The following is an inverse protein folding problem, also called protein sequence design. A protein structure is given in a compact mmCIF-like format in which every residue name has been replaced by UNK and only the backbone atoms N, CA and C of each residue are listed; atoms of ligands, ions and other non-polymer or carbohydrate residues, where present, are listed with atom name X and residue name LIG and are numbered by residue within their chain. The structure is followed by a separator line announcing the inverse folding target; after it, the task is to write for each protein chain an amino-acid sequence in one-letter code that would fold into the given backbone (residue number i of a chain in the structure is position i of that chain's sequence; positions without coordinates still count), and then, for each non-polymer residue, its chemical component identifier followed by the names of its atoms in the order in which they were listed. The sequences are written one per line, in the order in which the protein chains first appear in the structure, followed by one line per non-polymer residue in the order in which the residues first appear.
data_IF_904909603452
#
_entry.id   IF_904909603452
#
_cell.length_a   1.000
_cell.length_b   1.000
_cell.length_c   1.000
_cell.angle_alpha   90.00
_cell.angle_beta   90.00
_cell.angle_gamma   90.00
#
_symmetry.space_group_name_H-M   'P 1'
#
loop_
_entity.id
_entity.type
_entity.pdbx_description
1 polymer ?
#
# COMPACT_ATOMS: atom_id res chain seq x y z
N UNK A 1 26.73 -5.92 9.50
CA UNK A 1 25.34 -5.54 9.79
C UNK A 1 24.49 -6.52 9.31
N UNK A 2 23.00 -6.90 9.53
CA UNK A 2 22.40 -8.07 8.95
C UNK A 2 21.15 -7.64 8.56
N UNK A 3 20.46 -7.52 7.12
CA UNK A 3 19.65 -6.62 6.83
C UNK A 3 18.41 -7.37 6.72
N UNK A 4 18.33 -8.46 7.34
CA UNK A 4 16.95 -9.31 7.08
C UNK A 4 15.75 -8.04 8.18
N UNK A 5 15.26 -7.86 7.12
CA UNK A 5 13.65 -6.98 7.62
C UNK A 5 13.79 -5.59 8.39
N UNK A 6 14.70 -4.89 8.24
CA UNK A 6 15.22 -3.25 8.51
C UNK A 6 15.00 -2.34 7.29
N UNK A 7 14.08 -1.01 7.41
CA UNK A 7 14.14 -0.65 6.34
C UNK A 7 15.78 0.62 5.88
N UNK A 8 15.81 0.87 4.92
CA UNK A 8 16.83 1.55 4.43
C UNK A 8 17.13 2.47 5.53
N UNK A 9 16.22 3.35 5.41
CA UNK A 9 16.19 4.62 6.55
C UNK A 9 16.93 3.94 7.87
N UNK A 10 16.27 2.81 8.58
CA UNK A 10 16.61 2.70 9.78
C UNK A 10 17.98 2.01 10.29
N UNK A 11 18.54 1.14 8.70
CA UNK A 11 19.55 0.83 8.65
C UNK A 11 21.09 2.00 8.85
N UNK A 12 20.50 3.01 7.83
CA UNK A 12 21.26 4.55 7.92
C UNK A 12 21.06 5.03 9.35
N UNK A 13 20.74 5.16 9.59
CA UNK A 13 20.21 6.08 11.08
C UNK A 13 21.11 5.13 11.99
N UNK A 14 20.80 3.88 12.05
CA UNK A 14 21.91 2.90 13.13
C UNK A 14 22.94 2.80 12.86
N UNK A 15 23.53 3.08 11.20
CA UNK A 15 24.94 2.88 10.86
C UNK A 15 26.05 4.70 11.43
N UNK A 16 25.08 5.28 10.94
CA UNK A 16 25.34 6.79 11.42
C UNK A 16 25.44 6.81 13.16
N UNK A 17 24.49 6.27 13.81
CA UNK A 17 24.84 6.71 14.90
C UNK A 17 25.83 5.62 15.99
N UNK A 18 25.84 4.37 15.40
CA UNK A 18 27.01 3.37 16.03
C UNK A 18 28.18 3.26 15.13
N UNK A 19 28.38 3.71 14.35
CA UNK A 19 29.76 4.04 13.91
C UNK A 19 30.79 5.18 13.67
N UNK A 20 29.49 6.45 13.24
CA UNK A 20 30.19 7.39 13.34
C UNK A 20 29.70 8.58 14.56
N UNK A 21 29.33 7.85 15.09
CA UNK A 21 28.59 8.68 16.69
C UNK A 21 28.18 9.97 16.20
N UNK A 22 27.46 10.19 15.34
CA UNK A 22 27.10 11.49 15.17
C UNK A 22 25.17 10.97 14.81
N UNK A 23 24.33 12.32 14.47
CA UNK A 23 22.95 12.26 14.02
C UNK A 23 23.17 12.76 12.57
N UNK A 24 22.44 11.68 11.49
CA UNK A 24 22.13 12.04 9.64
C UNK A 24 21.28 13.54 10.26
N UNK A 25 21.06 14.64 9.61
CA UNK A 25 20.11 15.97 8.92
C UNK A 25 19.82 15.57 7.51
N UNK A 26 18.28 15.75 8.13
CA UNK A 26 17.76 15.96 6.24
C UNK A 26 16.86 17.45 5.75
N UNK A 27 17.61 17.65 5.09
CA UNK A 27 17.50 19.22 4.21
C UNK A 27 15.85 18.80 3.20
N UNK A 28 14.87 18.97 2.97
CA UNK A 28 14.13 19.18 2.26
C UNK A 28 13.71 20.30 0.82
N UNK A 29 13.68 19.97 -0.17
CA UNK A 29 13.68 20.98 -1.66
C UNK A 29 12.73 20.68 -2.09
N UNK A 30 11.82 21.50 -3.22
CA UNK A 30 10.43 20.93 -3.44
C UNK A 30 11.16 21.78 -4.87
N UNK A 31 11.00 20.69 -6.34
CA UNK A 31 11.33 20.81 -7.32
C UNK A 31 10.02 20.85 -7.93
N UNK A 32 10.11 21.60 -9.54
CA UNK A 32 9.31 21.64 -10.33
C UNK A 32 8.71 20.34 -11.33
N UNK A 33 8.99 19.30 -10.99
CA UNK A 33 8.90 17.63 -11.39
C UNK A 33 7.80 16.97 -11.05
N UNK A 34 6.95 16.89 -11.94
CA UNK A 34 5.76 16.32 -11.71
C UNK A 34 5.51 14.92 -11.24
N UNK A 35 6.93 14.46 -11.61
CA UNK A 35 6.47 12.88 -11.05
C UNK A 35 7.62 12.91 -9.62
N UNK A 36 8.44 13.30 -9.41
CA UNK A 36 9.30 13.50 -8.29
C UNK A 36 9.38 15.21 -7.76
N UNK A 37 8.32 15.63 -7.34
CA UNK A 37 8.47 16.85 -6.97
C UNK A 37 8.95 16.82 -5.44
N UNK A 38 9.33 15.95 -4.69
CA UNK A 38 10.14 16.00 -3.33
C UNK A 38 11.98 16.01 -3.69
N UNK A 39 12.96 16.46 -3.12
CA UNK A 39 14.66 16.22 -3.15
C UNK A 39 14.48 16.27 -1.06
N UNK A 40 15.16 15.35 -1.19
CA UNK A 40 15.82 15.20 0.56
C UNK A 40 17.68 15.07 0.25
N UNK A 41 18.34 15.80 0.89
CA UNK A 41 19.55 15.83 1.19
C UNK A 41 20.43 15.12 2.38
N UNK A 42 20.84 14.34 2.63
CA UNK A 42 21.35 14.53 3.99
C UNK A 42 22.36 15.05 3.93
N UNK A 43 22.96 14.89 5.34
CA UNK A 43 24.47 15.66 5.91
C UNK A 43 24.45 15.31 6.98
N UNK A 44 25.44 14.95 7.37
CA UNK A 44 26.34 13.82 8.76
C UNK A 44 27.20 15.13 9.47
N UNK A 45 27.33 15.81 10.28
CA UNK A 45 27.67 17.25 10.34
C UNK A 45 27.30 18.09 9.33
N UNK A 46 28.65 19.08 8.98
CA UNK A 46 28.44 19.66 7.78
C UNK A 46 28.89 19.55 6.29
N UNK A 47 29.02 18.07 6.37
CA UNK A 47 28.98 17.63 5.06
C UNK A 47 28.13 17.05 4.47
N UNK A 48 27.70 16.85 2.83
CA UNK A 48 26.69 16.61 2.38
C UNK A 48 26.92 14.98 1.92
N UNK A 49 26.11 13.87 2.19
CA UNK A 49 26.68 12.29 1.35
C UNK A 49 25.37 12.14 0.20
N UNK A 50 24.13 11.83 0.84
CA UNK A 50 23.38 11.21 -0.50
C UNK A 50 22.32 11.93 -0.68
N UNK A 51 22.25 11.92 -1.91
CA UNK A 51 20.78 12.81 -2.27
C UNK A 51 19.39 11.90 -2.96
N UNK A 52 18.47 12.15 -2.41
CA UNK A 52 17.47 11.29 -2.70
C UNK A 52 15.82 11.80 -3.91
N UNK A 53 15.49 11.51 -4.58
CA UNK A 53 14.23 11.88 -4.81
C UNK A 53 13.08 11.39 -4.81
N UNK A 54 11.64 11.69 -4.46
CA UNK A 54 10.77 11.19 -4.79
C UNK A 54 8.79 11.94 -4.78
N UNK A 55 7.85 11.12 -4.73
CA UNK A 55 6.59 11.24 -5.22
C UNK A 55 6.43 11.84 -3.89
N UNK A 56 6.89 11.77 -2.47
CA UNK A 56 7.32 12.10 -1.48
C UNK A 56 8.03 12.41 -0.46
N UNK A 57 8.14 13.35 0.53
CA UNK A 57 8.94 13.40 1.62
C UNK A 57 9.35 12.22 2.18
N UNK A 58 8.76 11.19 2.14
CA UNK A 58 8.95 9.88 3.03
C UNK A 58 10.37 8.73 1.88
N UNK A 59 9.46 9.34 0.92
CA UNK A 59 10.38 8.59 -0.46
C UNK A 59 11.83 9.31 -0.93
N UNK A 60 11.52 10.46 -1.22
CA UNK A 60 13.17 10.97 -1.02
C UNK A 60 13.93 10.60 0.36
N UNK A 61 13.74 10.74 0.97
CA UNK A 61 14.14 10.92 2.30
C UNK A 61 15.09 9.12 2.60
N UNK A 62 13.92 8.04 2.20
CA UNK A 62 14.52 6.82 2.24
C UNK A 62 15.39 6.98 1.03
N UNK A 63 15.26 7.47 0.05
CA UNK A 63 15.66 7.43 -0.80
C UNK A 63 17.55 8.00 -0.88
N UNK A 64 17.51 9.41 -0.01
CA UNK A 64 18.41 9.53 0.02
C UNK A 64 19.65 8.95 1.29
N UNK A 65 18.78 7.83 2.06
CA UNK A 65 19.65 7.16 3.20
C UNK A 65 20.25 6.31 2.20
N UNK A 66 19.52 5.45 1.13
CA UNK A 66 19.96 4.89 0.09
C UNK A 66 21.19 4.85 0.03
N UNK A 67 21.22 6.35 -0.83
CA UNK A 67 22.36 7.56 -2.19
C UNK A 67 23.57 6.90 -0.50
N UNK A 68 23.38 7.65 0.78
CA UNK A 68 24.16 7.92 1.78
C UNK A 68 24.76 6.37 2.13
N UNK A 69 23.81 5.36 2.21
CA UNK A 69 24.48 4.21 2.44
C UNK A 69 25.79 3.61 1.25
N UNK A 70 25.38 3.59 0.10
CA UNK A 70 26.20 3.38 -0.70
C UNK A 70 27.58 3.87 -1.16
N UNK A 71 27.34 5.41 -0.35
CA UNK A 71 28.75 6.11 -0.05
C UNK A 71 29.27 5.46 0.98
N UNK A 72 29.11 5.55 2.17
CA UNK A 72 29.60 5.39 3.21
C UNK A 72 29.97 3.53 3.41
N UNK A 73 28.90 2.69 2.78
CA UNK A 73 29.24 1.47 3.27
C UNK A 73 29.14 0.29 1.71
N UNK A 74 30.32 0.53 0.86
CA UNK A 74 30.56 0.22 -0.51
C UNK A 74 30.23 -1.21 -0.96
N UNK A 75 30.24 -2.05 0.45
CA UNK A 75 30.31 -3.61 0.14
C UNK A 75 28.72 -3.93 0.52
N UNK A 76 28.11 -2.98 1.07
CA UNK A 76 26.49 -2.98 0.69
C UNK A 76 25.85 -2.82 -0.78
N UNK A 77 26.86 -2.48 -1.62
CA UNK A 77 26.20 -2.76 -2.85
C UNK A 77 26.21 -3.74 -3.65
N UNK A 78 26.93 -4.33 -3.23
CA UNK A 78 27.32 -6.34 -4.29
C UNK A 78 26.00 -7.34 -3.94
N UNK A 79 25.54 -7.20 -3.17
CA UNK A 79 24.05 -7.63 -2.65
C UNK A 79 22.71 -7.01 -2.95
N UNK A 80 23.04 -5.95 -4.16
CA UNK A 80 21.33 -5.62 -4.39
C UNK A 80 21.84 -5.05 -5.48
N UNK A 81 22.61 -5.24 -6.71
CA UNK A 81 22.45 -4.73 -8.37
C UNK A 81 20.81 -4.57 -8.40
N UNK A 82 20.31 -2.80 -9.09
CA UNK A 82 19.04 -2.33 -8.71
C UNK A 82 18.09 -3.46 -9.21
N UNK A 83 17.19 -3.17 -8.63
CA UNK A 83 15.95 -3.56 -8.89
C UNK A 83 15.70 -2.78 -10.45
N UNK A 84 15.25 -3.58 -11.29
CA UNK A 84 14.48 -3.78 -12.91
C UNK A 84 13.20 -2.46 -12.01
N UNK A 85 12.72 -2.05 -13.16
CA UNK A 85 11.39 -1.68 -13.12
C UNK A 85 10.51 -2.73 -13.01
N UNK A 86 10.74 -4.32 -12.45
CA UNK A 86 9.63 -5.56 -12.32
C UNK A 86 9.28 -5.26 -10.89
N UNK A 87 7.58 -4.82 -11.20
CA UNK A 87 7.27 -4.98 -10.04
C UNK A 87 7.25 -6.21 -9.28
N UNK A 88 7.64 -6.38 -7.90
CA UNK A 88 7.89 -7.50 -7.25
C UNK A 88 6.44 -8.36 -7.58
N UNK A 89 6.46 -9.62 -8.15
CA UNK A 89 5.68 -10.87 -8.63
C UNK A 89 5.29 -10.83 -7.34
N UNK A 90 4.07 -10.14 -6.68
CA UNK A 90 3.00 -10.41 -5.52
C UNK A 90 2.37 -11.99 -5.84
N UNK A 91 2.46 -12.42 -7.00
CA UNK A 91 2.12 -14.21 -7.37
C UNK A 91 2.02 -14.97 -6.88
N UNK A 92 3.37 -14.56 -6.04
CA UNK A 92 3.44 -15.92 -4.93
C UNK A 92 3.16 -15.92 -3.57
N UNK A 93 2.54 -14.80 -3.31
CA UNK A 93 1.66 -14.65 -2.08
C UNK A 93 0.23 -15.68 -2.66
N UNK A 94 -0.18 -15.25 -3.92
CA UNK A 94 -1.12 -16.02 -3.71
C UNK A 94 -1.52 -17.72 -3.51
N UNK A 95 -0.26 -18.21 -3.67
CA UNK A 95 0.29 -19.60 -3.02
C UNK A 95 0.78 -20.08 -1.66
N UNK A 96 0.60 -18.68 -0.71
CA UNK A 96 1.10 -18.76 0.71
C UNK A 96 -0.36 -18.40 1.23
N UNK A 97 -0.32 -19.44 2.00
CA UNK A 97 -1.48 -20.17 2.91
C UNK A 97 -1.56 -18.74 4.31
N UNK A 98 -2.98 -18.14 4.18
CA UNK A 98 -3.30 -17.06 5.42
C UNK A 98 -2.37 -17.54 6.69
N UNK A 99 -2.31 -18.92 7.20
CA UNK A 99 -1.60 -19.56 8.35
C UNK A 99 -0.42 -20.22 8.18
N UNK A 100 0.60 -19.24 7.38
CA UNK A 100 1.78 -20.05 6.97
C UNK A 100 2.37 -19.38 7.76
N UNK A 101 3.25 -20.64 8.28
CA UNK A 101 4.45 -19.63 9.68
C UNK A 101 5.00 -18.63 8.71
N UNK A 102 5.82 -18.60 7.95
CA UNK A 102 6.67 -17.96 7.69
C UNK A 102 6.06 -16.74 6.66
N UNK A 103 5.06 -16.34 6.89
CA UNK A 103 4.18 -15.09 6.64
C UNK A 103 5.09 -13.50 6.64
N UNK A 104 5.25 -13.97 8.44
CA UNK A 104 6.04 -12.86 8.93
C UNK A 104 7.43 -12.35 7.94
N UNK A 105 7.63 -13.89 7.93
CA UNK A 105 9.58 -13.41 7.46
C UNK A 105 9.35 -13.01 5.74
N UNK A 106 8.34 -13.80 4.63
CA UNK A 106 7.90 -13.25 3.89
C UNK A 106 7.59 -11.79 3.49
N UNK A 107 6.60 -11.57 4.46
CA UNK A 107 6.74 -9.48 4.39
C UNK A 107 7.61 -8.75 4.71
N UNK A 108 8.09 -9.42 5.88
CA UNK A 108 9.81 -8.88 6.23
C UNK A 108 10.48 -8.47 4.72
N UNK A 109 10.63 -9.34 3.96
CA UNK A 109 11.43 -9.47 3.08
C UNK A 109 11.26 -8.69 1.72
N UNK A 110 9.80 -8.68 1.63
CA UNK A 110 9.71 -7.95 0.58
C UNK A 110 8.85 -6.81 1.10
N UNK A 111 9.32 -6.05 2.07
CA UNK A 111 8.29 -4.72 2.07
C UNK A 111 6.69 -4.50 2.45
N UNK A 112 6.31 -6.14 2.67
CA UNK A 112 4.77 -6.02 2.59
C UNK A 112 4.64 -5.91 3.92
N UNK A 113 3.25 -5.69 4.55
CA UNK A 113 2.65 -5.29 5.66
C UNK A 113 2.77 -6.44 6.47
N UNK A 114 3.14 -6.55 7.77
CA UNK A 114 3.16 -7.47 8.63
C UNK A 114 1.86 -8.32 8.82
N UNK A 115 1.83 -9.60 9.41
CA UNK A 115 0.07 -10.10 9.34
C UNK A 115 -0.60 -9.10 10.87
N UNK A 116 0.03 -8.61 11.57
CA UNK A 116 -0.50 -7.95 12.68
C UNK A 116 -0.89 -6.51 11.96
N UNK A 117 -0.73 -6.05 10.97
CA UNK A 117 -0.76 -4.97 10.18
C UNK A 117 -1.98 -4.95 9.60
N UNK A 118 -1.86 -5.95 8.60
CA UNK A 118 -2.91 -6.88 7.99
C UNK A 118 -3.89 -7.10 8.47
N UNK A 119 -3.98 -7.30 10.08
CA UNK A 119 -5.27 -7.73 10.98
C UNK A 119 -6.02 -6.42 11.63
N UNK A 120 -4.71 -5.69 12.13
CA UNK A 120 -5.72 -4.26 12.44
C UNK A 120 -6.43 -3.57 11.09
N UNK A 121 -5.73 -3.30 10.06
CA UNK A 121 -6.40 -2.93 9.05
C UNK A 121 -7.97 -3.32 8.90
N UNK A 122 -7.72 -4.94 8.64
CA UNK A 122 -9.08 -5.31 8.60
C UNK A 122 -10.26 -5.31 9.53
N UNK A 123 -9.84 -5.24 11.15
CA UNK A 123 -10.28 -4.74 12.43
C UNK A 123 -11.35 -3.76 11.98
N UNK A 124 -10.55 -2.44 12.02
CA UNK A 124 -10.44 -1.03 11.71
C UNK A 124 -11.99 -0.71 10.60
N UNK A 125 -11.18 -1.60 9.54
CA UNK A 125 -12.43 -1.39 8.20
C UNK A 125 -13.95 -2.23 8.50
N UNK A 126 -14.28 -3.20 9.38
CA UNK A 126 -14.89 -3.84 9.61
C UNK A 126 -15.41 -3.44 11.10
N UNK A 127 -15.16 -2.13 11.43
CA UNK A 127 -15.87 -1.55 13.09
C UNK A 127 -17.08 -1.95 13.39
N UNK A 128 -18.05 -2.72 14.14
CA UNK A 128 -19.21 -3.02 14.58
C UNK A 128 -19.78 -4.05 13.94
N UNK A 129 -18.76 -5.22 12.70
CA UNK A 129 -19.10 -6.43 13.32
C UNK A 129 -19.14 -7.42 13.88
N UNK A 130 -19.95 -8.02 14.42
CA UNK A 130 -20.36 -8.89 15.28
C UNK A 130 -19.08 -9.57 15.77
N UNK A 131 -18.55 -10.79 14.16
CA UNK A 131 -17.04 -11.04 14.65
C UNK A 131 -16.17 -10.78 14.22
N UNK A 132 -15.02 -10.89 15.08
CA UNK A 132 -13.39 -10.14 15.07
C UNK A 132 -12.50 -11.18 14.31
N UNK A 133 -13.10 -12.11 13.96
CA UNK A 133 -12.13 -13.07 12.93
C UNK A 133 -11.74 -13.07 11.39
N UNK A 134 -10.71 -12.65 11.21
CA UNK A 134 -10.90 -13.09 9.58
C UNK A 134 -11.10 -14.37 9.20
N UNK A 135 -11.09 -15.52 9.86
CA UNK A 135 -11.67 -16.66 9.19
C UNK A 135 -13.32 -16.12 8.87
N UNK A 136 -14.09 -15.75 10.18
CA UNK A 136 -15.62 -15.32 9.78
C UNK A 136 -15.69 -14.50 8.93
N UNK A 137 -14.98 -13.36 8.78
CA UNK A 137 -15.30 -11.75 7.96
C UNK A 137 -14.84 -12.47 6.74
N UNK A 138 -14.10 -13.64 6.23
CA UNK A 138 -13.58 -13.99 4.86
C UNK A 138 -13.50 -15.76 4.96
N UNK A 139 -14.80 -15.78 4.64
CA UNK A 139 -14.20 -17.89 4.92
C UNK A 139 -13.66 -18.33 4.04
N UNK A 140 -13.99 -17.45 2.70
CA UNK A 140 -13.46 -17.97 1.18
C UNK A 140 -11.72 -17.70 0.96
N UNK A 141 -11.22 -16.83 1.64
CA UNK A 141 -10.16 -16.31 1.46
C UNK A 141 -9.05 -17.34 2.31
N UNK A 142 -8.54 -18.06 1.44
CA UNK A 142 -7.12 -19.08 1.94
C UNK A 142 -5.86 -18.14 1.91
N UNK A 143 -5.74 -17.15 1.07
CA UNK A 143 -4.24 -17.07 0.38
C UNK A 143 -3.70 -15.67 1.21
N UNK A 144 -2.61 -15.52 1.34
CA UNK A 144 -2.35 -14.58 1.55
C UNK A 144 -2.15 -13.09 1.11
N UNK A 145 -2.16 -13.56 -0.30
CA UNK A 145 -1.90 -12.38 -1.19
C UNK A 145 -3.33 -11.77 -1.78
N UNK A 146 -4.44 -12.53 -1.33
CA UNK A 146 -5.96 -12.04 -1.46
C UNK A 146 -5.92 -11.11 -0.37
N UNK A 147 -5.55 -11.17 0.91
CA UNK A 147 -5.34 -10.60 1.97
C UNK A 147 -4.94 -9.34 1.69
N UNK A 148 -3.48 -9.71 1.08
CA UNK A 148 -2.82 -7.93 1.01
C UNK A 148 -3.48 -7.29 -0.21
N UNK A 149 -3.82 -7.85 -1.25
CA UNK A 149 -4.78 -7.12 -2.47
C UNK A 149 -6.40 -6.41 -1.51
N UNK A 150 -6.70 -7.00 -0.42
CA UNK A 150 -7.61 -6.66 0.40
C UNK A 150 -7.68 -5.43 1.08
N UNK A 151 -6.12 -5.47 2.01
CA UNK A 151 -5.96 -4.99 3.46
C UNK A 151 -4.43 -4.37 3.26
N UNK A 152 -3.86 -4.71 2.37
CA UNK A 152 -2.50 -4.39 2.26
C UNK A 152 -2.68 -2.82 1.93
N UNK A 153 -1.14 -2.66 1.69
CA UNK A 153 -0.41 -1.06 1.73
C UNK A 153 -1.17 -0.34 0.27
N UNK A 154 -1.72 -1.54 -0.76
CA UNK A 154 -1.95 -1.09 -1.97
C UNK A 154 -3.11 -1.01 -2.03
N UNK A 155 -3.79 -1.62 -1.09
CA UNK A 155 -5.25 -1.54 -1.05
C UNK A 155 -5.95 -0.50 -0.25
N UNK A 156 -5.77 0.50 0.27
CA UNK A 156 -5.43 2.02 1.08
C UNK A 156 -4.89 2.81 -0.29
N UNK A 157 -6.09 3.50 -1.10
CA UNK A 157 -5.78 4.34 -1.14
C UNK A 157 -5.73 5.89 -0.27
N UNK A 158 -4.66 6.29 -0.36
CA UNK A 158 -4.44 6.97 0.86
C UNK A 158 -5.12 7.73 1.35
N UNK A 159 -5.69 8.32 1.98
CA UNK A 159 -6.45 9.66 2.22
C UNK A 159 -5.80 11.08 1.57
N UNK A 160 -4.85 11.20 1.35
CA UNK A 160 -4.01 11.89 0.30
C UNK A 160 -4.09 11.77 -1.02
N UNK A 161 -4.48 10.43 -1.64
CA UNK A 161 -4.46 9.75 -3.07
C UNK A 161 -6.21 10.29 -3.41
N UNK A 162 -6.92 9.66 -1.95
CA UNK A 162 -8.40 10.44 -2.60
C UNK A 162 -8.26 11.91 -2.47
N UNK A 163 -8.26 12.41 -1.64
CA UNK A 163 -7.89 13.96 -1.81
C UNK A 163 -7.24 15.04 -2.89
N UNK A 164 -6.12 14.44 -3.35
CA UNK A 164 -5.59 14.70 -4.58
C UNK A 164 -6.60 13.91 -6.20
N UNK A 165 -7.12 13.10 -5.64
CA UNK A 165 -8.67 12.31 -7.11
C UNK A 165 -9.23 13.54 -6.65
N UNK A 166 -10.10 13.93 -5.56
CA UNK A 166 -10.97 14.74 -5.18
C UNK A 166 -10.78 16.49 -5.63
N UNK A 167 -9.52 16.82 -5.30
CA UNK A 167 -9.12 18.27 -5.79
C UNK A 167 -8.81 18.24 -7.53
N UNK A 168 -8.22 16.99 -7.93
CA UNK A 168 -8.45 17.41 -9.61
C UNK A 168 -8.97 17.53 -10.40
N UNK A 169 -10.55 17.56 -10.02
CA UNK A 169 -11.25 18.25 -10.88
C UNK A 169 -11.33 19.68 -10.39
N UNK A 170 -11.13 20.19 -9.70
CA UNK A 170 -10.93 21.89 -9.23
C UNK A 170 -9.91 22.47 -9.62
N UNK A 171 -8.98 21.83 -10.02
CA UNK A 171 -7.67 21.98 -10.60
C UNK A 171 -7.81 21.83 -12.37
N UNK A 172 -8.81 21.12 -12.98
CA UNK A 172 -9.27 21.24 -14.42
C UNK A 172 -9.68 22.17 -14.50
N UNK A 173 -10.46 22.48 -13.55
CA UNK A 173 -11.94 23.56 -13.91
C UNK A 173 -11.05 25.02 -13.98
N UNK A 174 -9.93 25.07 -12.73
CA UNK A 174 -8.91 26.24 -13.40
C UNK A 174 -8.39 26.61 -14.84
N UNK A 175 -8.29 25.74 -14.87
CA UNK A 175 -7.07 25.57 -16.24
C UNK A 175 -8.34 25.53 -17.30
N UNK A 176 -9.45 26.02 -17.31
CA UNK A 176 -10.23 25.66 -18.18
C UNK A 176 -10.64 27.42 -18.70
N UNK A 177 -10.86 27.52 -19.95
CA UNK A 177 -10.84 29.29 -20.45
C UNK A 177 -11.63 29.41 -20.34
N UNK A 178 -12.20 30.80 -19.89
CA UNK A 178 -14.04 31.39 -20.44
C UNK A 178 -14.67 31.14 -21.38
N UNK A 179 -15.84 30.89 -21.17
CA UNK A 179 -16.67 30.49 -22.30
C UNK A 179 -16.14 29.28 -23.59
N UNK A 180 -15.13 28.47 -22.90
CA UNK A 180 -15.31 27.00 -23.54
C UNK A 180 -15.34 25.94 -22.99
N UNK A 181 -16.07 24.45 -23.85
CA UNK A 181 -16.37 23.46 -22.82
C UNK A 181 -14.95 22.42 -22.08
N UNK A 182 -15.20 22.71 -20.52
CA UNK A 182 -14.15 22.09 -20.12
C UNK A 182 -13.54 20.71 -20.91
N UNK A 183 -12.97 20.69 -22.01
CA UNK A 183 -12.28 19.05 -22.64
C UNK A 183 -11.39 18.14 -21.52
N UNK A 184 -10.85 18.97 -20.88
CA UNK A 184 -10.54 17.59 -20.06
C UNK A 184 -11.18 17.57 -18.58
N UNK A 185 -12.09 17.73 -18.19
CA UNK A 185 -13.15 17.27 -17.47
C UNK A 185 -13.94 16.64 -17.86
N UNK A 186 -14.44 16.41 -19.32
CA UNK A 186 -15.36 15.96 -20.51
C UNK A 186 -14.32 14.30 -20.67
N UNK A 187 -13.26 14.24 -20.52
CA UNK A 187 -12.11 13.54 -20.86
C UNK A 187 -11.73 12.81 -19.35
N UNK A 188 -11.84 13.23 -18.76
CA UNK A 188 -11.69 12.34 -17.06
C UNK A 188 -13.16 11.89 -16.80
N UNK A 189 -14.03 12.11 -16.79
CA UNK A 189 -15.33 11.92 -16.67
C UNK A 189 -15.58 10.37 -17.50
N UNK A 190 -14.88 10.58 -18.76
CA UNK A 190 -15.36 9.78 -19.63
C UNK A 190 -14.56 8.33 -19.07
N UNK A 191 -12.90 8.47 -18.96
CA UNK A 191 -12.14 7.21 -18.23
C UNK A 191 -12.76 7.05 -17.54
N UNK A 192 -13.71 7.76 -16.25
CA UNK A 192 -13.65 7.38 -15.19
C UNK A 192 -15.29 6.79 -15.41
N UNK A 193 -15.98 6.55 -16.26
CA UNK A 193 -17.26 6.23 -16.72
C UNK A 193 -17.17 4.57 -17.61
N UNK A 194 -15.66 4.67 -17.75
CA UNK A 194 -15.07 3.30 -18.40
C UNK A 194 -14.48 2.39 -17.92
N UNK A 195 -14.06 2.81 -16.72
CA UNK A 195 -13.43 2.24 -15.33
C UNK A 195 -14.01 1.64 -15.27
N UNK A 196 -15.68 2.31 -14.37
CA UNK A 196 -17.19 2.12 -14.11
C UNK A 196 -17.89 0.64 -14.19
N UNK A 197 -17.73 0.98 -15.89
CA UNK A 197 -18.05 0.09 -16.74
C UNK A 197 -17.70 -1.39 -16.66
N UNK A 198 -16.03 -1.12 -17.09
CA UNK A 198 -15.34 -2.09 -16.50
C UNK A 198 -15.59 -3.04 -14.95
N UNK A 199 -15.85 -2.39 -14.24
CA UNK A 199 -16.21 -3.16 -12.45
C UNK A 199 -17.14 -3.60 -12.82
N UNK A 200 -18.13 -2.95 -13.10
CA UNK A 200 -19.85 -3.69 -13.23
C UNK A 200 -20.05 -4.56 -14.34
N UNK A 201 -18.55 -5.09 -15.50
CA UNK A 201 -18.73 -6.09 -16.06
C UNK A 201 -18.20 -7.48 -15.68
N UNK A 202 -17.59 -6.65 -14.65
CA UNK A 202 -16.50 -8.03 -13.49
C UNK A 202 -17.49 -8.69 -12.42
N UNK A 203 -18.65 -8.16 -11.93
CA UNK A 203 -19.70 -8.35 -10.76
C UNK A 203 -20.27 -8.72 -11.61
N UNK A 204 -20.98 -9.24 -12.82
CA UNK A 204 -22.53 -9.84 -13.12
C UNK A 204 -22.11 -11.19 -12.73
N UNK A 205 -23.38 -11.52 -12.41
CA UNK A 205 -23.47 -12.80 -12.02
C UNK A 205 -23.49 -14.02 -12.80
N UNK A 206 -22.52 -15.13 -12.33
CA UNK A 206 -21.91 -16.01 -13.67
C UNK A 206 -24.07 -16.67 -14.14
N UNK A 207 -24.33 -17.07 -13.44
CA UNK A 207 -25.75 -17.47 -13.51
C UNK A 207 -26.95 -16.95 -12.65
N UNK A 208 -28.28 -17.10 -12.70
CA UNK A 208 -29.38 -16.87 -11.70
C UNK A 208 -29.64 -18.06 -11.23
N UNK A 209 -29.27 -18.31 -9.80
CA UNK A 209 -29.52 -19.31 -8.82
C UNK A 209 -30.92 -19.49 -8.87
N UNK A 210 -31.70 -20.29 -9.91
CA UNK A 210 -32.88 -21.45 -10.20
C UNK A 210 -32.80 -21.80 -9.03
N UNK A 211 -33.55 -21.82 -7.58
CA UNK A 211 -33.81 -22.44 -6.77
C UNK A 211 -34.98 -23.50 -6.93
N UNK A 212 -34.46 -24.45 -6.96
CA UNK A 212 -35.86 -26.07 -7.42
C UNK A 212 -36.11 -25.75 -5.97
N UNK A 213 -37.68 -25.82 -5.85
CA UNK A 213 -38.81 -25.71 -4.49
C UNK A 213 -38.76 -26.53 -3.73
N UNK A 214 -37.56 -26.68 -3.64
CA UNK A 214 -37.45 -27.37 -2.09
C UNK A 214 -36.31 -26.86 -1.56
N UNK A 215 -36.76 -25.78 -0.40
CA UNK A 215 -36.37 -25.01 0.58
C UNK A 215 -37.13 -25.46 1.85
N UNK A 216 -36.46 -25.68 2.63
CA UNK A 216 -36.83 -25.92 4.11
C UNK A 216 -37.69 -24.48 4.97
N UNK A 217 -39.00 -24.66 4.77
CA UNK A 217 -39.90 -23.41 4.60
C UNK A 217 -39.59 -22.91 6.61
N UNK A 218 -39.25 -24.16 7.16
CA UNK A 218 -38.81 -23.84 9.20
C UNK A 218 -37.66 -22.70 9.12
N UNK A 219 -37.51 -21.36 9.39
CA UNK A 219 -36.61 -21.07 10.19
C UNK A 219 -36.44 -21.36 11.39
N UNK A 220 -34.96 -21.91 11.55
CA UNK A 220 -34.64 -22.63 13.22
C UNK A 220 -34.81 -21.59 14.12
N UNK A 221 -35.05 -20.70 14.37
CA UNK A 221 -35.09 -19.95 15.12
C UNK A 221 -36.41 -20.35 16.56
N UNK A 222 -35.69 -21.96 16.99
CA UNK A 222 -36.86 -21.91 18.18
C UNK A 222 -35.95 -20.97 19.37
N UNK A 223 -36.67 -20.08 20.21
CA UNK A 223 -36.61 -19.02 21.41
C UNK A 223 -37.06 -19.94 22.37
N UNK A 224 -37.85 -20.78 22.81
CA UNK A 224 -38.38 -21.44 23.74
C UNK A 224 -37.30 -22.61 24.80
N UNK A 225 -36.38 -22.24 24.91
CA UNK A 225 -35.83 -22.84 26.17
C UNK A 225 -35.16 -22.12 27.00
N UNK A 226 -36.04 -21.05 27.67
CA UNK A 226 -35.51 -20.50 28.72
C UNK A 226 -36.83 -20.85 29.74
N UNK A 227 -36.66 -21.95 30.58
CA UNK A 227 -37.21 -22.10 32.04
C UNK A 227 -36.41 -21.57 32.93
N UNK A 228 -37.20 -20.56 33.35
CA UNK A 228 -36.45 -20.12 34.47
C UNK A 228 -36.47 -21.15 35.91
#
# INVERSE_FOLDING_TARGET
MNMNGRCYLSVFHEYVYRALQKQPVYEFTQLENASNPYQATVYIGDMQYGVGYGSSKRQAKANAARSSIQILIPEMSEEGAAPSNDEPDFTFFNYVGVEDPRVSEFCAATCEPSPHAILRTCLLRNFGANDRHIASLHPHIRSWGSLLRMYGSRSIKSCKEKKLEEQQITLLQDKARRNEPNHAVLQKLRDEMTKLRQRDESVVPIGTLMLTEQLPTHSGSNLNNVHL
#
